data_IF_886051190596
#
_entry.id   IF_886051190596
#
_cell.length_a   1.000
_cell.length_b   1.000
_cell.length_c   1.000
_cell.angle_alpha   90.00
_cell.angle_beta   90.00
_cell.angle_gamma   90.00
#
_symmetry.space_group_name_H-M   'P 1'
#
loop_
_entity.id
_entity.type
_entity.pdbx_description
1 polymer ?
#
# COMPACT_ATOMS: atom_id res chain seq x y z
N UNK A 1 -8.91 16.61 -16.02
CA UNK A 1 -8.93 15.55 -15.44
C UNK A 1 -10.25 15.61 -15.44
N UNK A 2 -11.21 14.88 -15.86
CA UNK A 2 -12.75 14.34 -15.43
C UNK A 2 -12.91 13.98 -14.35
N UNK A 3 -14.04 14.35 -13.64
CA UNK A 3 -13.94 14.21 -11.62
C UNK A 3 -14.80 12.69 -12.12
N UNK A 4 -14.56 11.95 -11.28
CA UNK A 4 -15.16 10.33 -11.45
C UNK A 4 -16.07 10.60 -10.80
N UNK A 5 -16.92 9.23 -11.48
CA UNK A 5 -18.77 9.64 -11.60
C UNK A 5 -18.38 8.44 -10.16
N UNK A 6 -19.38 9.24 -9.27
CA UNK A 6 -19.99 8.41 -8.13
C UNK A 6 -21.10 7.46 -8.33
N UNK A 7 -21.18 6.36 -8.20
CA UNK A 7 -22.45 5.65 -8.23
C UNK A 7 -22.41 4.97 -6.85
N UNK A 8 -23.75 4.86 -6.43
CA UNK A 8 -24.39 4.10 -5.15
C UNK A 8 -24.33 2.28 -4.99
N UNK A 9 -23.68 1.98 -4.06
CA UNK A 9 -23.23 0.63 -4.33
C UNK A 9 -23.95 -0.11 -2.47
N UNK A 10 -24.18 -0.93 -3.01
CA UNK A 10 -25.50 -1.11 -1.51
C UNK A 10 -24.49 -2.44 -1.05
N UNK A 11 -23.98 -2.49 0.11
CA UNK A 11 -23.06 -3.47 1.11
C UNK A 11 -24.09 -4.09 2.12
N UNK A 12 -24.27 -4.84 2.32
CA UNK A 12 -24.94 -5.80 3.51
C UNK A 12 -24.03 -5.88 4.69
N UNK A 13 -24.71 -5.47 5.33
CA UNK A 13 -24.06 -5.53 7.02
C UNK A 13 -25.01 -5.61 8.31
N UNK A 14 -24.47 -6.64 8.98
CA UNK A 14 -25.29 -6.76 10.27
C UNK A 14 -25.64 -5.34 11.06
N UNK A 15 -26.51 -5.90 11.58
CA UNK A 15 -26.99 -5.23 13.10
C UNK A 15 -25.83 -4.63 13.53
N UNK A 16 -25.13 -5.17 14.42
CA UNK A 16 -24.14 -5.37 15.48
C UNK A 16 -23.31 -4.11 14.92
N UNK A 17 -22.98 -4.72 13.80
CA UNK A 17 -21.79 -3.54 13.01
C UNK A 17 -22.10 -2.48 12.34
N UNK A 18 -23.48 -2.41 11.84
CA UNK A 18 -24.46 -0.98 11.43
C UNK A 18 -24.22 0.11 13.09
N UNK A 19 -24.67 -0.58 13.99
CA UNK A 19 -24.64 -0.12 15.46
C UNK A 19 -23.33 0.49 15.94
N UNK A 20 -22.33 -0.11 15.86
CA UNK A 20 -20.66 0.20 16.13
C UNK A 20 -20.49 1.24 14.95
N UNK A 21 -20.90 1.34 13.90
CA UNK A 21 -20.58 2.67 12.49
C UNK A 21 -21.39 3.56 13.18
N UNK A 22 -22.40 3.68 13.66
CA UNK A 22 -23.11 4.75 14.22
C UNK A 22 -22.60 5.61 15.38
N UNK A 23 -22.07 4.41 16.07
CA UNK A 23 -21.51 4.67 17.63
C UNK A 23 -20.29 5.74 17.65
N UNK A 24 -19.71 5.08 16.59
CA UNK A 24 -17.95 5.45 16.19
C UNK A 24 -18.24 6.61 14.98
N UNK A 25 -19.64 6.73 14.19
CA UNK A 25 -19.81 8.32 13.63
C UNK A 25 -19.92 9.44 14.66
N UNK A 26 -20.70 9.08 15.58
CA UNK A 26 -20.67 10.02 16.74
C UNK A 26 -19.85 10.85 17.23
N UNK A 27 -18.89 9.80 17.71
CA UNK A 27 -17.56 10.20 18.32
C UNK A 27 -16.68 10.75 17.93
N UNK A 28 -16.65 10.19 16.41
CA UNK A 28 -15.97 11.53 15.51
C UNK A 28 -16.42 12.28 15.04
N UNK A 29 -18.19 12.81 15.27
CA UNK A 29 -18.40 14.08 14.46
C UNK A 29 -18.15 14.23 13.04
N UNK A 30 -18.54 12.77 12.83
CA UNK A 30 -19.13 12.06 11.12
C UNK A 30 -20.11 11.30 10.78
N UNK A 31 -20.44 10.84 9.43
CA UNK A 31 -21.66 10.67 9.36
C UNK A 31 -21.27 9.20 9.11
N UNK A 32 -22.55 8.19 9.50
CA UNK A 32 -22.00 6.94 9.03
C UNK A 32 -22.00 6.66 7.60
N UNK A 33 -22.20 7.18 6.76
CA UNK A 33 -22.07 6.95 5.22
C UNK A 33 -20.80 7.47 5.06
N UNK A 34 -19.71 8.46 5.63
CA UNK A 34 -18.33 8.90 5.53
C UNK A 34 -17.68 8.04 6.26
N UNK A 35 -18.01 7.40 7.71
CA UNK A 35 -16.88 6.42 7.87
C UNK A 35 -17.19 4.83 7.04
N UNK A 36 -18.28 4.70 5.99
CA UNK A 36 -17.57 3.79 5.97
C UNK A 36 -17.55 3.63 4.36
N UNK A 37 -17.36 4.60 3.68
CA UNK A 37 -16.17 5.12 2.54
C UNK A 37 -15.30 5.32 2.60
N UNK A 38 -14.76 5.77 4.03
CA UNK A 38 -13.57 5.93 4.37
C UNK A 38 -12.91 4.68 4.55
N UNK A 39 -13.99 3.38 5.34
CA UNK A 39 -13.04 2.41 5.54
C UNK A 39 -12.85 1.18 4.81
N UNK A 40 -13.71 1.82 3.35
CA UNK A 40 -13.79 0.94 2.23
C UNK A 40 -12.21 1.46 1.35
N UNK A 41 -12.03 2.91 1.76
CA UNK A 41 -11.32 3.35 0.67
C UNK A 41 -9.60 3.02 1.76
N UNK A 42 -9.96 2.88 3.04
CA UNK A 42 -7.96 2.48 3.64
C UNK A 42 -8.03 0.82 3.38
N UNK A 43 -9.02 -0.03 3.51
CA UNK A 43 -9.05 -1.19 2.82
C UNK A 43 -8.37 -1.56 1.54
N UNK A 44 -9.08 -0.72 0.61
CA UNK A 44 -8.71 -0.76 -1.05
C UNK A 44 -7.13 -0.47 -1.14
N UNK A 45 -6.64 0.92 -0.51
CA UNK A 45 -5.56 1.23 -0.90
C UNK A 45 -4.35 0.40 -0.49
N UNK A 46 -4.85 0.02 0.99
CA UNK A 46 -3.96 -1.59 1.25
C UNK A 46 -3.68 -2.68 0.83
N UNK A 47 -4.64 -2.96 0.78
CA UNK A 47 -5.04 -4.47 -0.72
C UNK A 47 -3.63 -3.89 -1.94
N UNK A 48 -4.41 -2.83 -2.32
CA UNK A 48 -3.36 -2.44 -3.74
C UNK A 48 -1.75 -2.48 -3.37
N UNK A 49 -1.82 -1.75 -2.16
CA UNK A 49 -0.01 -1.58 -1.79
C UNK A 49 0.50 -2.51 -1.53
N UNK A 50 -0.02 -3.19 -0.77
CA UNK A 50 -0.14 -4.89 -0.53
C UNK A 50 0.55 -6.31 -2.21
N UNK A 51 -0.50 -5.77 -2.91
CA UNK A 51 -0.15 -6.56 -4.08
C UNK A 51 0.60 -5.83 -5.32
N UNK A 52 0.75 -4.45 -5.07
CA UNK A 52 2.28 -4.08 -5.55
C UNK A 52 3.15 -4.20 -5.78
N UNK A 53 3.86 -4.55 -4.11
CA UNK A 53 5.03 -4.89 -3.58
C UNK A 53 5.29 -6.43 -3.44
N UNK A 54 3.74 -6.83 -3.76
CA UNK A 54 4.12 -8.54 -4.29
C UNK A 54 4.34 -8.76 -5.26
N UNK A 55 3.82 -8.08 -6.36
CA UNK A 55 4.29 -7.91 -8.02
C UNK A 55 5.71 -7.71 -8.04
N UNK A 56 6.20 -6.80 -7.61
CA UNK A 56 7.06 -6.00 -7.77
C UNK A 56 8.60 -7.28 -6.51
N UNK A 57 8.40 -8.18 -6.49
CA UNK A 57 9.18 -8.74 -5.46
C UNK A 57 8.92 -9.94 -6.92
N UNK A 58 7.99 -10.36 -7.05
CA UNK A 58 8.01 -11.75 -7.82
C UNK A 58 8.82 -10.80 -9.28
N UNK A 59 8.68 -9.75 -9.70
CA UNK A 59 9.30 -9.45 -10.78
C UNK A 59 10.69 -9.10 -11.12
N UNK A 60 11.42 -8.70 -9.41
CA UNK A 60 12.24 -8.81 -8.97
C UNK A 60 13.31 -10.61 -9.20
N UNK A 61 12.33 -11.14 -8.68
CA UNK A 61 13.02 -12.47 -8.63
C UNK A 61 12.91 -13.05 -10.45
N UNK A 62 11.84 -13.12 -10.99
CA UNK A 62 12.08 -13.30 -12.29
C UNK A 62 12.96 -12.50 -13.04
N UNK A 63 13.23 -11.09 -13.16
CA UNK A 63 14.36 -10.64 -13.72
C UNK A 63 15.84 -11.37 -13.19
N UNK A 64 16.14 -11.28 -11.78
CA UNK A 64 17.44 -12.45 -11.88
C UNK A 64 17.50 -13.90 -12.12
N UNK A 65 16.44 -13.89 -12.00
CA UNK A 65 16.46 -15.84 -12.59
C UNK A 65 17.02 -15.46 -14.46
N UNK A 66 16.57 -14.46 -14.73
CA UNK A 66 16.43 -14.46 -16.75
C UNK A 66 17.97 -13.74 -17.17
N UNK A 67 18.09 -13.07 -16.35
CA UNK A 67 19.93 -12.22 -16.27
C UNK A 67 20.86 -12.31 -15.46
N UNK A 68 20.53 -13.29 -14.47
CA UNK A 68 21.58 -13.06 -13.33
C UNK A 68 21.88 -11.42 -12.45
N UNK A 69 21.54 -11.09 -12.60
CA UNK A 69 22.10 -9.58 -11.78
C UNK A 69 21.37 -9.36 -10.59
N UNK A 70 22.16 -8.86 -9.80
CA UNK A 70 21.83 -9.26 -8.42
C UNK A 70 22.98 -7.67 -7.44
N UNK A 71 22.60 -7.80 -6.80
CA UNK A 71 23.66 -6.73 -5.76
C UNK A 71 23.95 -7.84 -4.28
N UNK A 72 25.08 -7.71 -4.03
CA UNK A 72 25.61 -8.74 -3.20
C UNK A 72 24.93 -7.57 -1.89
N UNK A 73 25.26 -8.67 -0.76
CA UNK A 73 24.67 -8.27 0.88
C UNK A 73 25.35 -6.95 1.33
N UNK A 74 27.08 -6.80 0.35
CA UNK A 74 27.86 -5.39 1.24
C UNK A 74 27.64 -4.77 0.39
N UNK A 75 27.37 -4.18 -1.02
CA UNK A 75 26.98 -3.61 -1.59
C UNK A 75 25.53 -3.05 -1.05
N UNK A 76 24.57 -3.50 -1.00
CA UNK A 76 23.30 -3.10 -0.15
C UNK A 76 23.56 -2.52 1.25
N UNK A 77 23.93 -3.29 2.05
CA UNK A 77 24.44 -2.55 3.69
C UNK A 77 25.25 -1.37 3.46
N UNK A 78 26.03 -1.09 2.34
CA UNK A 78 27.03 0.43 2.29
C UNK A 78 25.98 1.09 1.97
N UNK A 79 25.10 1.00 0.94
CA UNK A 79 24.74 1.78 0.43
C UNK A 79 23.48 2.12 1.24
N UNK A 80 22.72 1.07 2.48
CA UNK A 80 21.58 1.66 3.59
C UNK A 80 22.33 2.16 4.52
N UNK A 81 23.83 1.81 4.67
CA UNK A 81 24.41 2.64 5.50
C UNK A 81 24.48 4.73 4.93
N UNK A 82 24.67 4.90 4.18
CA UNK A 82 24.62 6.04 3.45
C UNK A 82 22.93 6.73 3.61
N UNK A 83 22.32 6.26 3.64
CA UNK A 83 20.93 6.77 3.41
C UNK A 83 20.96 6.89 5.04
N UNK A 84 21.32 6.36 5.87
CA UNK A 84 20.79 6.22 7.35
C UNK A 84 21.86 6.89 7.71
N UNK A 85 22.69 7.97 7.49
CA UNK A 85 23.55 8.94 7.48
C UNK A 85 23.09 10.14 6.86
N UNK A 86 21.93 10.11 6.32
CA UNK A 86 21.01 11.16 5.91
C UNK A 86 21.98 11.75 4.99
N UNK A 87 22.75 11.04 3.51
CA UNK A 87 23.10 11.08 2.52
C UNK A 87 21.63 10.98 1.21
N UNK A 88 21.36 11.63 0.64
CA UNK A 88 20.14 11.05 -0.71
C UNK A 88 21.54 10.43 -1.83
N UNK A 89 21.46 9.20 -1.85
CA UNK A 89 22.46 8.48 -2.74
C UNK A 89 21.18 7.18 -3.25
N UNK A 90 21.62 7.57 -4.73
CA UNK A 90 20.71 6.43 -5.62
C UNK A 90 21.10 4.98 -5.16
N UNK A 91 20.41 3.94 -5.61
CA UNK A 91 20.76 1.93 -5.22
C UNK A 91 22.44 1.96 -6.54
N UNK A 92 23.03 1.30 -5.74
CA UNK A 92 24.20 0.55 -6.69
C UNK A 92 23.42 0.05 -8.07
N UNK A 93 23.79 -0.52 -9.17
CA UNK A 93 23.75 -0.79 -10.33
C UNK A 93 23.57 -2.35 -10.10
N UNK A 94 22.66 -3.44 -10.49
CA UNK A 94 23.02 -4.62 -10.56
C UNK A 94 24.02 -4.83 -11.25
N UNK A 95 24.93 -6.15 -10.79
CA UNK A 95 25.37 -6.95 -11.97
C UNK A 95 24.94 -8.22 -11.72
N UNK A 96 26.24 -8.95 -12.60
CA UNK A 96 26.58 -10.16 -12.56
C UNK A 96 27.47 -11.29 -12.04
#
# INVERSE_FOLDING_TARGET
MKAAKNQPMAVKLDLGMRDRIQQLAKSQQRTPHWMMREAIKQYVEREEKRQAFQQEAIHAWNEYKATGMHLTLEEVETWLAQLEAGKDVEPPACHN
#
